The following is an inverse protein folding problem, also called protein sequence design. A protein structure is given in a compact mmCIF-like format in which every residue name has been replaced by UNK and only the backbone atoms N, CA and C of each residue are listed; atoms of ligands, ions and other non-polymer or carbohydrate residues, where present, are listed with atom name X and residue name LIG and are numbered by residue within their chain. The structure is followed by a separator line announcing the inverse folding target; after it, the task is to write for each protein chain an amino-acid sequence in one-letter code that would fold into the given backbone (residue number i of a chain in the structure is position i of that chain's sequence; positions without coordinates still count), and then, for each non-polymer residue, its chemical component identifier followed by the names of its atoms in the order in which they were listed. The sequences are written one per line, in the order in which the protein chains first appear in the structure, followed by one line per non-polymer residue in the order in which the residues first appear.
data_IF_267460324192
#
_entry.id   IF_267460324192
#
_cell.length_a   1.000
_cell.length_b   1.000
_cell.length_c   1.000
_cell.angle_alpha   90.00
_cell.angle_beta   90.00
_cell.angle_gamma   90.00
#
_symmetry.space_group_name_H-M   'P 1'
#
loop_
_entity.id
_entity.type
_entity.pdbx_description
1 polymer ?
#
# COMPACT_ATOMS: atom_id res chain seq x y z
N UNK A 1 -16.72 -17.62 -6.31
CA UNK A 1 -17.43 -18.32 -5.96
C UNK A 1 -17.74 -18.63 -4.52
N UNK A 2 -18.80 -18.90 -4.14
CA UNK A 2 -19.25 -18.85 -2.58
C UNK A 2 -18.39 -20.01 -1.77
N UNK A 3 -17.84 -20.10 -0.96
CA UNK A 3 -17.10 -21.03 -0.27
C UNK A 3 -15.82 -21.59 -0.49
N UNK A 4 -15.13 -20.82 -2.11
CA UNK A 4 -13.42 -20.76 -2.41
C UNK A 4 -12.43 -19.94 -1.98
N UNK A 5 -13.30 -19.00 -0.93
CA UNK A 5 -12.25 -17.93 0.02
C UNK A 5 -11.36 -18.89 1.32
N UNK A 6 -10.22 -18.92 0.64
CA UNK A 6 -8.98 -19.58 1.81
C UNK A 6 -7.60 -18.87 2.21
N UNK A 7 -7.31 -18.88 3.32
CA UNK A 7 -5.83 -18.38 3.45
C UNK A 7 -5.04 -19.77 3.27
N UNK A 8 -4.12 -19.89 2.26
CA UNK A 8 -3.06 -20.42 1.67
C UNK A 8 -1.83 -20.57 3.03
N UNK A 9 -1.70 -19.06 2.88
CA UNK A 9 -0.02 -19.03 3.90
C UNK A 9 -0.92 -18.09 5.37
N UNK A 10 -0.46 -18.37 7.08
CA UNK A 10 -0.68 -17.73 7.62
C UNK A 10 0.51 -17.08 8.41
N UNK A 11 0.72 -16.27 8.43
CA UNK A 11 1.30 -15.44 9.61
C UNK A 11 2.68 -15.84 9.22
N UNK A 12 3.18 -15.98 8.10
CA UNK A 12 4.67 -16.48 7.74
C UNK A 12 5.37 -15.08 7.59
N UNK A 13 6.77 -15.19 7.86
CA UNK A 13 7.76 -14.71 7.85
C UNK A 13 8.56 -14.07 6.52
N UNK A 14 8.33 -13.17 6.22
CA UNK A 14 8.93 -12.72 4.58
C UNK A 14 10.21 -11.89 4.74
N UNK A 15 11.09 -12.17 4.41
CA UNK A 15 12.38 -11.79 5.04
C UNK A 15 13.07 -10.45 3.78
N UNK A 16 13.24 -9.45 3.77
CA UNK A 16 13.51 -8.30 2.70
C UNK A 16 14.77 -8.22 2.93
N UNK A 17 15.59 -6.89 2.10
CA UNK A 17 16.85 -6.10 2.63
C UNK A 17 16.88 -5.97 3.76
N UNK A 18 16.06 -5.44 4.35
CA UNK A 18 16.18 -4.34 5.60
C UNK A 18 14.97 -4.78 6.69
N UNK A 19 14.04 -5.43 5.78
CA UNK A 19 13.05 -5.41 6.94
C UNK A 19 12.08 -6.78 6.77
N UNK A 20 11.42 -7.13 7.63
CA UNK A 20 10.84 -8.34 7.76
C UNK A 20 8.99 -7.86 8.17
N UNK A 21 8.44 -8.55 7.04
CA UNK A 21 6.82 -8.33 7.44
C UNK A 21 6.30 -10.05 7.64
N UNK A 22 5.42 -9.57 8.24
CA UNK A 22 4.24 -10.89 9.29
C UNK A 22 2.96 -10.85 7.73
N UNK A 23 3.08 -11.64 7.47
CA UNK A 23 2.51 -12.07 5.92
C UNK A 23 0.92 -13.31 5.71
N UNK A 24 -0.14 -12.83 5.30
CA UNK A 24 -0.98 -14.14 4.90
C UNK A 24 -1.39 -13.49 3.83
N UNK A 25 -1.41 -15.01 3.23
CA UNK A 25 -2.16 -15.13 1.89
C UNK A 25 -3.72 -15.44 1.73
N UNK A 26 -4.79 -15.09 1.29
CA UNK A 26 -5.77 -14.84 1.10
C UNK A 26 -5.93 -15.24 -0.63
N UNK A 27 -6.55 -16.35 -0.99
CA UNK A 27 -6.76 -16.43 -2.43
C UNK A 27 -8.42 -16.90 -2.85
N UNK A 28 -9.24 -17.03 -3.77
CA UNK A 28 -10.22 -17.88 -3.91
C UNK A 28 -10.75 -17.41 -5.58
N UNK A 29 -11.34 -18.54 -6.00
CA UNK A 29 -11.72 -18.04 -7.44
C UNK A 29 -13.03 -16.86 -7.33
N UNK A 30 -13.08 -16.21 -8.52
CA UNK A 30 -13.81 -15.00 -8.64
C UNK A 30 -15.22 -15.79 -9.21
N UNK A 31 -16.58 -14.97 -8.97
CA UNK A 31 -17.68 -15.59 -9.41
C UNK A 31 -17.90 -15.23 -11.34
N UNK A 32 -18.46 -16.61 -11.72
CA UNK A 32 -18.62 -17.02 -13.30
C UNK A 32 -18.96 -15.35 -13.92
N UNK A 33 -19.86 -14.48 -12.67
CA UNK A 33 -20.11 -12.99 -13.22
C UNK A 33 -19.80 -12.33 -13.44
N UNK A 34 -18.32 -12.28 -12.78
CA UNK A 34 -16.89 -10.87 -12.42
C UNK A 34 -15.78 -11.24 -13.11
N UNK A 35 -15.10 -10.29 -13.59
CA UNK A 35 -13.71 -10.03 -13.56
C UNK A 35 -12.71 -9.78 -12.76
N UNK A 36 -11.69 -9.21 -13.01
CA UNK A 36 -10.32 -8.73 -12.63
C UNK A 36 -10.99 -7.66 -12.26
N UNK A 37 -11.58 -6.46 -12.62
CA UNK A 37 -11.37 -5.43 -12.34
C UNK A 37 -12.62 -5.58 -11.46
N UNK A 38 -13.62 -6.12 -10.83
CA UNK A 38 -14.65 -6.03 -10.00
C UNK A 38 -13.91 -6.55 -8.82
N UNK A 39 -13.22 -7.62 -8.84
CA UNK A 39 -11.70 -7.83 -7.58
C UNK A 39 -11.06 -6.70 -7.50
N UNK A 40 -10.31 -5.87 -8.33
CA UNK A 40 -9.73 -4.82 -7.86
C UNK A 40 -10.41 -3.58 -7.18
N UNK A 41 -12.25 -3.33 -7.39
CA UNK A 41 -12.64 -2.84 -7.08
C UNK A 41 -13.00 -3.08 -5.67
N UNK A 42 -13.63 -4.22 -5.52
CA UNK A 42 -13.67 -4.54 -4.22
C UNK A 42 -12.30 -4.55 -3.02
N UNK A 43 -11.34 -4.75 -3.68
CA UNK A 43 -9.96 -4.76 -2.73
C UNK A 43 -9.38 -3.69 -2.31
N UNK A 44 -9.47 -2.66 -3.35
CA UNK A 44 -8.82 -1.28 -3.39
C UNK A 44 -10.08 -0.32 -2.38
N UNK A 45 -9.08 0.78 -1.72
CA UNK A 45 -7.89 0.77 -0.78
C UNK A 45 -7.67 -0.06 -0.09
N UNK A 46 -6.45 -0.67 -0.02
CA UNK A 46 -5.96 -1.87 0.56
C UNK A 46 -6.03 -1.57 2.45
N UNK A 47 -6.47 -2.44 2.63
CA UNK A 47 -6.56 -2.38 4.68
C UNK A 47 -5.46 -2.00 5.24
N UNK A 48 -4.19 -2.39 4.72
CA UNK A 48 -3.43 -2.05 5.31
C UNK A 48 -2.73 -0.89 5.09
N UNK A 49 -3.27 0.10 4.24
CA UNK A 49 -2.95 1.85 4.02
C UNK A 49 -4.05 2.65 4.71
N UNK A 50 -5.78 2.02 4.28
CA UNK A 50 -6.51 2.58 5.10
C UNK A 50 -6.86 2.74 6.56
N UNK A 51 -6.98 1.07 6.91
CA UNK A 51 -7.22 0.91 8.56
C UNK A 51 -8.54 0.05 8.56
N UNK A 52 -9.14 -0.33 9.81
CA UNK A 52 -10.09 -1.04 10.01
C UNK A 52 -11.30 -0.24 10.92
N UNK A 53 -12.74 -0.16 10.82
CA UNK A 53 -13.16 -0.67 9.73
C UNK A 53 -13.00 0.15 8.58
N UNK A 54 -13.02 -0.16 7.23
CA UNK A 54 -12.28 0.36 6.29
C UNK A 54 -12.71 1.99 6.52
N UNK A 55 -14.05 2.02 5.86
CA UNK A 55 -14.75 3.13 5.42
C UNK A 55 -14.40 4.08 6.66
N UNK A 56 -14.81 4.07 7.88
CA UNK A 56 -14.61 4.83 9.28
C UNK A 56 -13.06 5.52 8.68
N UNK A 57 -12.17 4.48 8.45
CA UNK A 57 -10.92 4.77 8.90
C UNK A 57 -10.63 5.50 7.72
N UNK A 58 -10.94 5.49 6.85
CA UNK A 58 -10.62 6.78 5.10
C UNK A 58 -11.08 7.51 5.56
N UNK A 59 -12.55 7.89 6.17
CA UNK A 59 -13.09 9.13 6.93
C UNK A 59 -12.02 9.66 7.57
N UNK A 60 -11.72 9.25 8.41
CA UNK A 60 -10.69 9.77 9.47
C UNK A 60 -9.25 10.37 8.48
N UNK A 61 -9.23 9.65 7.77
CA UNK A 61 -8.09 9.80 7.15
C UNK A 61 -8.45 11.37 6.47
N UNK A 62 -9.20 11.31 6.08
CA UNK A 62 -9.56 12.19 4.75
C UNK A 62 -10.38 13.74 6.09
N UNK A 63 -10.38 13.73 7.42
CA UNK A 63 -10.68 14.94 8.28
C UNK A 63 -9.19 14.99 8.47
N UNK A 64 -7.86 14.25 8.43
CA UNK A 64 -7.01 14.63 9.33
C UNK A 64 -5.74 15.24 8.14
N UNK A 65 -5.79 14.28 6.91
CA UNK A 65 -4.88 14.88 6.10
C UNK A 65 -4.92 16.09 5.18
N UNK A 66 -4.29 16.79 5.13
CA UNK A 66 -4.73 18.25 4.64
C UNK A 66 -4.68 18.16 2.83
N UNK A 67 -4.30 17.15 2.14
CA UNK A 67 -4.15 16.95 1.04
C UNK A 67 -4.54 15.43 0.34
N UNK A 68 -5.38 15.08 -0.74
CA UNK A 68 -5.52 14.48 -1.23
C UNK A 68 -4.46 13.29 -1.70
N UNK A 69 -4.23 11.80 -1.25
CA UNK A 69 -2.98 11.06 -1.25
C UNK A 69 -2.99 10.89 -2.68
N UNK A 70 -3.55 11.52 -4.04
CA UNK A 70 -3.01 11.38 -5.18
C UNK A 70 -2.63 9.62 -5.15
N UNK A 71 -1.29 9.20 -6.06
CA UNK A 71 -1.26 7.84 -6.06
C UNK A 71 -1.11 7.11 -5.13
N UNK A 72 0.05 7.83 -3.75
CA UNK A 72 -0.14 7.04 -2.47
C UNK A 72 -0.98 6.12 -2.15
N UNK A 73 -0.50 5.21 -1.68
CA UNK A 73 -1.57 4.14 -1.13
C UNK A 73 -2.75 3.80 -2.28
N UNK A 74 -3.00 4.03 -3.48
CA UNK A 74 -3.05 3.66 -4.62
C UNK A 74 -2.64 2.31 -5.14
N UNK A 75 -3.11 2.02 -6.48
CA UNK A 75 -2.98 0.69 -7.19
C UNK A 75 -1.48 1.47 -8.72
N UNK A 76 -0.58 0.42 -8.63
CA UNK A 76 0.28 0.29 -10.02
C UNK A 76 0.35 -0.92 -10.10
N UNK A 77 0.65 -1.20 -11.61
CA UNK A 77 0.53 -2.98 -11.76
C UNK A 77 -0.28 -2.85 -13.71
N UNK A 78 -0.40 -3.95 -13.83
CA UNK A 78 -0.78 -4.56 -15.14
C UNK A 78 -2.25 -5.23 -15.46
N UNK A 79 -3.03 -4.78 -16.58
CA UNK A 79 -4.01 -5.87 -16.86
C UNK A 79 -3.56 -6.09 -18.23
N UNK A 80 -3.92 -7.71 -18.64
CA UNK A 80 -3.87 -7.96 -20.29
C UNK A 80 -4.79 -8.54 -20.87
N UNK A 81 -5.12 -9.14 -22.17
CA UNK A 81 -6.00 -9.50 -22.70
C UNK A 81 -6.65 -10.64 -22.30
N UNK A 82 -5.91 -11.05 -21.78
CA UNK A 82 -6.51 -12.26 -21.32
C UNK A 82 -7.27 -12.69 -20.04
N UNK A 83 -6.96 -10.97 -19.30
CA UNK A 83 -7.92 -10.85 -18.11
C UNK A 83 -6.97 -11.01 -16.91
N UNK A 84 -6.06 -10.96 -16.72
CA UNK A 84 -5.32 -11.38 -16.06
C UNK A 84 -4.57 -9.94 -15.87
N UNK A 85 -4.34 -9.82 -14.26
CA UNK A 85 -3.95 -8.48 -13.33
C UNK A 85 -2.81 -8.84 -12.27
N UNK A 86 -2.14 -8.28 -12.13
CA UNK A 86 -1.02 -7.55 -11.54
C UNK A 86 -0.97 -6.43 -10.74
N UNK A 87 -1.01 -6.38 -9.75
CA UNK A 87 -0.62 -4.96 -8.87
C UNK A 87 -0.80 -4.89 -7.74
N UNK A 88 0.20 -4.27 -7.56
CA UNK A 88 0.97 -3.78 -6.18
C UNK A 88 0.56 -2.15 -5.73
N UNK A 89 0.29 -2.03 -4.44
CA UNK A 89 0.20 -1.08 -3.39
C UNK A 89 0.97 0.09 -3.83
N UNK A 90 0.74 1.19 -4.30
CA UNK A 90 1.38 2.11 -4.46
C UNK A 90 2.36 2.81 -3.46
N UNK A 91 3.21 2.09 -2.61
CA UNK A 91 3.87 2.56 -1.42
C UNK A 91 5.41 2.46 -1.61
N UNK A 92 6.69 3.30 -0.95
CA UNK A 92 8.02 3.47 -1.59
C UNK A 92 7.95 4.08 -2.74
N UNK A 93 7.08 5.28 -3.40
CA UNK A 93 7.17 5.64 -4.54
C UNK A 93 7.19 7.21 -5.00
N UNK A 94 8.01 7.93 -5.56
CA UNK A 94 8.55 9.21 -6.08
C UNK A 94 7.51 9.83 -7.13
N UNK A 95 6.41 10.21 -6.60
CA UNK A 95 6.19 11.32 -7.80
C UNK A 95 6.40 12.54 -8.25
N UNK A 96 6.81 12.58 -9.46
CA UNK A 96 7.67 13.82 -10.08
C UNK A 96 6.70 14.79 -10.69
N UNK A 97 6.55 15.45 -10.39
CA UNK A 97 5.89 16.12 -11.39
C UNK A 97 6.69 18.13 -11.10
N UNK A 98 6.09 18.53 -12.70
CA UNK A 98 7.03 19.82 -12.87
C UNK A 98 7.87 20.41 -11.58
N UNK A 99 9.33 19.35 -11.96
CA UNK A 99 10.79 19.67 -11.15
C UNK A 99 10.55 19.30 -9.70
N UNK A 100 9.37 19.21 -8.54
CA UNK A 100 9.36 18.41 -7.80
C UNK A 100 8.87 16.95 -7.54
N UNK A 101 9.91 16.61 -6.39
CA UNK A 101 9.88 14.96 -6.14
C UNK A 101 9.35 15.16 -4.82
N UNK A 102 7.66 14.70 -5.12
CA UNK A 102 6.64 14.04 -4.00
C UNK A 102 7.09 12.84 -3.16
N UNK A 103 7.23 12.57 -2.30
CA UNK A 103 7.48 11.27 -1.40
C UNK A 103 6.86 11.36 -0.22
N UNK A 104 5.54 10.12 0.09
CA UNK A 104 4.89 10.04 1.23
C UNK A 104 5.00 8.95 2.10
N UNK A 105 4.98 8.53 2.82
CA UNK A 105 4.74 7.72 3.80
C UNK A 105 4.05 7.89 4.97
N UNK A 106 3.40 6.71 5.65
CA UNK A 106 2.79 6.12 6.63
C UNK A 106 2.99 5.46 7.59
N UNK A 107 2.32 5.14 9.06
CA UNK A 107 2.38 3.99 9.83
C UNK A 107 1.12 3.88 10.64
N UNK A 108 1.07 2.42 10.49
CA UNK A 108 -0.65 2.05 11.15
C UNK A 108 -0.75 2.41 12.40
N UNK A 109 -2.09 3.29 13.11
CA UNK A 109 -1.81 3.30 14.14
C UNK A 109 -2.95 2.29 14.75
N UNK A 110 -2.21 2.06 16.33
CA UNK A 110 -3.37 0.88 16.97
C UNK A 110 -3.18 1.58 18.45
N UNK A 111 -4.31 0.62 19.47
CA UNK A 111 -4.25 1.85 20.17
C UNK A 111 -2.78 1.57 21.14
N UNK A 112 -1.87 0.62 21.44
CA UNK A 112 -1.05 1.11 22.14
C UNK A 112 0.26 1.40 21.06
N UNK A 113 0.05 2.54 20.12
CA UNK A 113 1.29 2.94 19.42
C UNK A 113 1.08 3.96 19.95
N UNK A 114 2.42 4.45 20.10
CA UNK A 114 3.50 5.22 20.52
C UNK A 114 3.66 5.89 19.71
N UNK A 115 3.45 7.72 19.89
CA UNK A 115 3.44 8.51 19.13
C UNK A 115 4.58 8.97 18.02
N UNK A 116 5.73 9.14 19.31
CA UNK A 116 7.19 9.23 18.92
C UNK A 116 7.96 8.18 17.93
N UNK A 117 7.61 6.55 18.01
CA UNK A 117 7.36 5.70 16.90
C UNK A 117 7.24 5.59 15.82
N UNK A 118 5.99 5.77 15.61
CA UNK A 118 5.42 6.06 14.63
C UNK A 118 5.87 6.95 13.45
N UNK A 119 6.16 7.99 14.12
CA UNK A 119 6.48 9.28 13.30
C UNK A 119 8.10 8.98 12.62
N UNK A 120 8.66 8.38 13.45
CA UNK A 120 10.53 7.51 13.08
C UNK A 120 10.16 6.71 12.23
N UNK A 121 9.13 5.50 12.78
CA UNK A 121 8.87 4.56 11.42
C UNK A 121 8.26 5.68 9.81
N UNK A 122 7.23 6.65 9.94
CA UNK A 122 7.45 7.04 8.78
C UNK A 122 8.67 7.47 7.89
N UNK A 123 9.57 7.83 9.03
CA UNK A 123 10.84 8.95 8.27
C UNK A 123 11.40 8.02 7.40
N UNK A 124 11.91 6.47 8.73
CA UNK A 124 12.83 5.30 8.14
C UNK A 124 12.15 4.89 6.95
N UNK A 125 10.63 4.17 6.50
CA UNK A 125 10.00 4.17 5.56
C UNK A 125 10.03 5.14 3.74
N UNK A 126 10.25 6.22 4.29
CA UNK A 126 10.83 7.18 3.38
C UNK A 126 12.22 7.62 2.88
N UNK A 127 13.13 7.31 4.01
CA UNK A 127 14.31 7.57 4.01
C UNK A 127 15.28 6.90 2.75
N UNK A 128 15.12 5.80 2.43
CA UNK A 128 15.20 5.15 1.19
C UNK A 128 15.10 5.86 -0.28
N UNK A 129 13.81 6.42 -0.34
CA UNK A 129 13.78 7.15 -1.26
C UNK A 129 14.67 8.38 -1.69
N UNK A 130 14.24 9.12 -0.28
CA UNK A 130 15.27 10.48 -0.34
C UNK A 130 16.35 10.00 -0.53
N UNK A 131 17.31 9.46 -0.16
CA UNK A 131 18.66 8.75 0.05
C UNK A 131 18.57 8.39 -1.50
N UNK A 132 17.99 8.17 -2.35
CA UNK A 132 17.79 7.56 -3.77
C UNK A 132 17.84 8.85 -4.91
N UNK A 133 17.13 10.33 -4.16
CA UNK A 133 17.44 11.36 -4.57
C UNK A 133 18.50 12.56 -4.21
N UNK A 134 18.75 12.14 -3.38
CA UNK A 134 20.32 12.91 -3.05
C UNK A 134 21.46 12.50 -3.54
N UNK A 135 21.33 10.83 -3.97
CA UNK A 135 22.77 9.92 -5.08
C UNK A 135 22.63 10.44 -6.22
N UNK A 136 21.42 11.06 -7.07
CA UNK A 136 21.33 11.13 -8.01
C UNK A 136 21.53 12.77 -8.52
N UNK A 137 21.22 13.33 -7.39
CA UNK A 137 21.56 15.07 -7.54
C UNK A 137 22.98 14.98 -7.71
N UNK A 138 23.54 14.01 -6.27
CA UNK A 138 25.14 14.61 -6.18
C UNK A 138 25.86 14.01 -7.69
N UNK A 139 25.22 13.37 -8.48
CA UNK A 139 25.80 12.92 -9.30
C UNK A 139 25.64 13.93 -10.90
N UNK A 140 24.96 14.71 -10.84
CA UNK A 140 24.83 15.84 -11.52
C UNK A 140 25.48 16.97 -11.18
#
# INVERSE_FOLDING_TARGET
RYGSVQLTDVMTIERYSHVMHITSNVTGDLADDKDCFDALRACVPAGTVSGAPKVRAMEIIDELEPHRRGPYAGVVGYVDYHGNMDTCIALRTIVFQDGIAYVQAGAGIVADSVPANEYQETLNKARGLLRAIELTEGRM
#
